data_IF_127556443590
#
_entry.id   IF_127556443590
#
_cell.length_a   1.000
_cell.length_b   1.000
_cell.length_c   1.000
_cell.angle_alpha   90.00
_cell.angle_beta   90.00
_cell.angle_gamma   90.00
#
_symmetry.space_group_name_H-M   'P 1'
#
loop_
_entity.id
_entity.type
_entity.pdbx_description
1 polymer ?
#
# COMPACT_ATOMS: atom_id res chain seq x y z
N UNK A 1 6.30 -25.59 -18.12
CA UNK A 1 6.04 -24.93 -18.55
C UNK A 1 6.29 -23.77 -17.34
N UNK A 2 7.31 -22.51 -17.95
CA UNK A 2 7.76 -21.60 -16.53
C UNK A 2 6.80 -20.52 -16.97
N UNK A 3 5.99 -20.21 -15.99
CA UNK A 3 5.35 -18.99 -15.71
C UNK A 3 5.90 -17.98 -15.23
N UNK A 4 6.64 -16.94 -15.02
CA UNK A 4 6.81 -15.31 -14.56
C UNK A 4 5.56 -14.74 -14.43
N UNK A 5 5.95 -14.60 -13.50
CA UNK A 5 4.92 -13.50 -12.69
C UNK A 5 5.67 -12.27 -12.20
N UNK A 6 5.24 -11.09 -12.68
CA UNK A 6 5.43 -9.71 -12.34
C UNK A 6 4.71 -8.92 -11.90
N UNK A 7 5.08 -7.78 -11.22
CA UNK A 7 3.91 -6.67 -10.58
C UNK A 7 4.38 -5.40 -12.20
N UNK A 8 3.01 -5.26 -12.30
CA UNK A 8 3.09 -3.79 -13.03
C UNK A 8 2.30 -2.91 -12.77
N UNK A 9 2.91 -1.19 -13.27
CA UNK A 9 2.18 0.23 -12.98
C UNK A 9 0.61 0.48 -13.78
N UNK A 10 -0.41 1.09 -13.29
CA UNK A 10 -1.21 1.22 -14.26
C UNK A 10 -1.77 1.51 -15.84
N UNK A 11 0.07 1.64 -16.21
CA UNK A 11 0.31 2.30 -17.55
C UNK A 11 0.44 0.75 -18.44
N UNK A 12 0.74 -0.41 -16.99
CA UNK A 12 1.54 -1.55 -17.92
C UNK A 12 3.23 -1.56 -18.10
N UNK A 13 3.45 -0.57 -17.49
CA UNK A 13 5.19 -0.69 -17.27
C UNK A 13 5.56 -2.04 -15.98
N UNK A 14 6.52 -2.48 -16.50
CA UNK A 14 7.00 -3.06 -15.35
C UNK A 14 7.39 -2.52 -13.92
N UNK A 15 6.82 -2.93 -13.00
CA UNK A 15 7.32 -2.32 -11.24
C UNK A 15 9.05 -2.55 -11.00
N UNK A 16 9.86 -1.83 -11.32
CA UNK A 16 11.30 -2.17 -11.27
C UNK A 16 12.09 -1.32 -9.57
N UNK A 17 11.25 -0.46 -8.79
CA UNK A 17 11.26 0.31 -7.98
C UNK A 17 11.38 -1.03 -6.63
N UNK A 18 12.05 -0.34 -5.46
CA UNK A 18 12.08 -2.17 -4.68
C UNK A 18 10.71 -2.09 -3.57
N UNK A 19 10.39 -3.05 -4.06
CA UNK A 19 9.10 -3.50 -2.87
C UNK A 19 9.32 -3.45 -1.85
N UNK A 20 8.98 -3.09 -1.26
CA UNK A 20 9.12 -2.75 0.23
C UNK A 20 7.79 -3.13 1.58
N UNK A 21 6.55 -3.55 0.39
CA UNK A 21 5.45 -4.33 1.26
C UNK A 21 4.59 -4.95 -0.06
N UNK A 22 3.99 -5.99 -0.07
CA UNK A 22 3.12 -6.58 -0.37
C UNK A 22 1.71 -6.78 0.49
N UNK A 23 0.30 -6.21 0.29
CA UNK A 23 -0.93 -6.30 0.58
C UNK A 23 -1.39 -7.27 0.09
N UNK A 24 -2.52 -7.43 0.36
CA UNK A 24 -4.27 -8.01 -0.21
C UNK A 24 -4.39 -7.16 -1.79
N UNK A 25 -4.69 -5.76 -1.25
CA UNK A 25 -4.92 -4.92 -2.67
C UNK A 25 -3.93 -3.70 -3.53
N UNK A 26 -2.73 -3.68 -2.85
CA UNK A 26 -1.70 -2.75 -2.98
C UNK A 26 -0.30 -3.53 -2.81
N UNK A 27 0.82 -2.99 -3.52
CA UNK A 27 1.81 -3.10 -3.24
C UNK A 27 2.37 -1.77 -2.83
N UNK A 28 3.17 -1.61 -1.90
CA UNK A 28 4.30 -0.82 -1.41
C UNK A 28 5.67 -0.58 -2.01
N UNK A 29 5.90 0.64 -2.95
CA UNK A 29 7.15 0.28 -3.25
C UNK A 29 8.03 1.77 -3.28
N UNK A 30 9.16 1.66 -2.88
CA UNK A 30 10.19 2.48 -2.38
C UNK A 30 10.72 3.67 -3.47
N UNK A 31 10.40 4.88 -3.53
CA UNK A 31 10.27 6.26 -4.30
C UNK A 31 11.03 7.29 -3.38
N UNK A 32 12.92 7.27 -3.47
CA UNK A 32 13.80 8.21 -2.65
C UNK A 32 13.43 7.85 -1.05
N UNK A 33 12.41 9.02 -0.18
CA UNK A 33 12.37 8.99 1.01
C UNK A 33 11.42 8.65 1.47
N UNK A 34 10.09 8.42 0.18
CA UNK A 34 9.18 7.86 0.47
C UNK A 34 8.44 6.64 0.30
N UNK A 35 7.62 6.24 0.64
CA UNK A 35 6.79 4.70 0.29
C UNK A 35 5.23 5.39 -1.03
N UNK A 36 5.32 4.38 -1.63
CA UNK A 36 4.28 4.95 -2.57
C UNK A 36 3.29 3.43 -2.74
N UNK A 37 1.91 3.22 -2.48
CA UNK A 37 1.30 2.28 -2.30
C UNK A 37 0.41 2.14 -3.95
N UNK A 38 0.84 1.52 -4.52
CA UNK A 38 0.37 1.58 -5.59
C UNK A 38 -0.75 -0.14 -5.82
N UNK A 39 -1.89 0.01 -6.82
CA UNK A 39 -2.49 -1.22 -6.78
C UNK A 39 -1.98 -2.24 -7.13
N UNK A 40 -2.19 -3.64 -7.02
CA UNK A 40 -1.42 -4.94 -6.67
C UNK A 40 -1.81 -5.32 -8.09
N UNK A 41 -1.58 -4.97 -9.21
CA UNK A 41 -1.53 -5.26 -10.92
C UNK A 41 -0.25 -6.16 -11.10
N UNK A 42 -0.87 -7.56 -11.69
CA UNK A 42 0.97 -8.53 -12.25
C UNK A 42 0.25 -8.74 -13.76
N UNK A 43 1.31 -9.03 -14.36
CA UNK A 43 1.34 -9.86 -15.42
C UNK A 43 2.34 -11.10 -15.33
N UNK A 44 1.35 -12.15 -16.09
CA UNK A 44 1.75 -13.26 -16.42
C UNK A 44 2.19 -13.59 -17.95
N UNK A 45 3.54 -14.15 -18.03
CA UNK A 45 4.44 -14.38 -19.06
C UNK A 45 4.68 -15.70 -19.08
N UNK A 46 3.90 -16.62 -20.33
CA UNK A 46 4.52 -17.94 -20.19
C UNK A 46 5.35 -18.03 -21.88
N UNK A 47 5.45 -19.35 -21.67
CA UNK A 47 6.14 -19.24 -23.75
C UNK A 47 5.10 -20.03 -24.37
N UNK A 48 5.20 -19.41 -25.86
CA UNK A 48 4.48 -19.77 -26.79
C UNK A 48 4.08 -21.44 -27.39
N UNK A 49 5.64 -22.03 -26.79
CA UNK A 49 5.81 -23.09 -27.39
C UNK A 49 6.83 -23.00 -28.52
N UNK A 50 7.65 -21.93 -28.82
CA UNK A 50 8.44 -21.98 -29.97
C UNK A 50 9.66 -21.36 -29.17
N UNK A 51 9.89 -20.78 -27.33
CA UNK A 51 10.73 -19.90 -26.52
C UNK A 51 10.68 -18.52 -26.77
N UNK A 52 9.43 -18.61 -27.27
CA UNK A 52 9.19 -16.74 -27.14
C UNK A 52 8.22 -16.46 -25.72
N UNK A 53 8.77 -15.55 -25.16
CA UNK A 53 7.55 -15.14 -24.26
C UNK A 53 5.95 -14.38 -24.72
N UNK A 54 5.39 -15.04 -23.83
CA UNK A 54 3.66 -15.10 -24.11
C UNK A 54 3.17 -14.49 -22.87
N UNK A 55 2.36 -13.31 -23.28
CA UNK A 55 1.50 -12.91 -22.51
C UNK A 55 0.28 -13.48 -22.05
N UNK A 56 0.01 -14.37 -20.98
CA UNK A 56 -0.96 -14.82 -20.94
C UNK A 56 -2.26 -13.95 -19.81
N UNK A 57 -2.15 -13.27 -19.03
CA UNK A 57 -2.81 -11.70 -18.38
C UNK A 57 -1.72 -11.31 -18.42
N UNK A 58 -2.57 -9.54 -18.32
CA UNK A 58 -2.07 -8.47 -18.15
C UNK A 58 -3.41 -7.89 -17.17
N UNK A 59 -2.89 -7.93 -15.98
CA UNK A 59 -4.49 -7.01 -15.22
C UNK A 59 -4.79 -5.30 -15.14
N UNK A 60 -3.19 -5.14 -15.72
CA UNK A 60 -3.50 -3.38 -16.23
C UNK A 60 -4.04 -2.93 -17.54
N UNK A 61 -4.37 -4.22 -18.36
CA UNK A 61 -5.15 -4.01 -19.47
C UNK A 61 -6.51 -4.10 -19.20
N UNK A 62 -7.20 -3.17 -19.60
CA UNK A 62 -9.13 -3.43 -19.79
C UNK A 62 -9.79 -4.66 -19.92
N UNK A 63 -10.91 -5.60 -18.91
CA UNK A 63 -11.37 -6.34 -19.16
C UNK A 63 -11.70 -6.59 -20.20
N UNK A 64 -12.01 -7.84 -21.32
CA UNK A 64 -13.18 -8.21 -21.73
C UNK A 64 -14.55 -7.90 -21.15
N UNK A 65 -15.13 -7.47 -22.32
CA UNK A 65 -16.70 -7.39 -22.04
C UNK A 65 -17.70 -8.49 -21.14
N UNK A 66 -17.42 -8.37 -20.05
CA UNK A 66 -18.39 -10.08 -19.19
C UNK A 66 -17.45 -10.22 -18.23
N UNK A 67 -16.14 -9.49 -18.36
CA UNK A 67 -15.05 -10.98 -17.48
C UNK A 67 -15.07 -9.63 -16.23
N UNK A 68 -14.75 -10.04 -15.15
CA UNK A 68 -14.36 -9.31 -14.04
C UNK A 68 -13.48 -7.73 -13.87
N UNK A 69 -13.74 -6.93 -13.97
CA UNK A 69 -12.62 -6.05 -13.05
C UNK A 69 -11.84 -5.84 -11.86
N UNK A 70 -10.73 -6.68 -12.19
CA UNK A 70 -9.45 -6.41 -11.07
C UNK A 70 -9.02 -5.19 -10.89
N UNK A 71 -9.01 -4.35 -11.99
CA UNK A 71 -8.32 -3.27 -12.20
C UNK A 71 -9.20 -2.00 -11.05
N UNK A 72 -10.38 -2.20 -11.54
CA UNK A 72 -11.12 -1.23 -11.03
C UNK A 72 -11.17 -1.63 -9.50
N UNK A 73 -11.79 -2.73 -8.82
CA UNK A 73 -11.71 -2.92 -7.37
C UNK A 73 -10.62 -2.98 -6.62
N UNK A 74 -9.29 -3.02 -7.62
CA UNK A 74 -8.27 -2.04 -6.98
C UNK A 74 -8.27 -1.15 -6.62
N UNK A 75 -8.31 -0.14 -7.65
CA UNK A 75 -8.68 1.37 -7.57
C UNK A 75 -9.94 1.76 -6.71
N UNK A 76 -10.78 1.32 -6.87
CA UNK A 76 -11.80 1.38 -5.77
C UNK A 76 -11.17 1.54 -4.35
N UNK A 77 -10.32 0.40 -3.92
CA UNK A 77 -10.14 -0.10 -2.57
C UNK A 77 -9.05 0.90 -2.19
N UNK A 78 -8.05 1.74 -3.14
CA UNK A 78 -7.13 2.72 -2.46
C UNK A 78 -7.88 4.24 -2.66
N UNK A 79 -9.15 4.35 -3.29
CA UNK A 79 -9.96 5.68 -3.06
C UNK A 79 -10.05 5.58 -2.12
N UNK A 80 -11.15 4.17 -1.28
CA UNK A 80 -11.94 4.11 -0.26
C UNK A 80 -10.67 4.29 0.91
N UNK A 81 -9.49 4.16 0.63
CA UNK A 81 -8.04 4.14 2.12
C UNK A 81 -8.17 5.42 1.79
N UNK A 82 -7.27 6.07 0.71
CA UNK A 82 -7.54 7.66 0.36
C UNK A 82 -8.50 8.59 1.45
N UNK A 83 -9.89 8.39 1.39
CA UNK A 83 -11.02 8.81 1.82
C UNK A 83 -11.24 9.08 3.27
N UNK A 84 -10.29 7.57 3.96
CA UNK A 84 -10.53 7.34 5.23
C UNK A 84 -9.14 8.00 5.68
N UNK A 85 -7.97 8.10 5.00
CA UNK A 85 -6.65 8.87 5.38
C UNK A 85 -7.04 10.76 5.37
N UNK A 86 -7.85 10.85 4.31
CA UNK A 86 -8.39 12.28 4.43
C UNK A 86 -9.10 12.49 5.50
N UNK A 87 -10.30 11.64 5.84
CA UNK A 87 -11.03 11.87 7.03
C UNK A 87 -10.29 11.81 8.44
N UNK A 88 -9.39 11.07 8.88
CA UNK A 88 -8.37 10.58 9.66
C UNK A 88 -7.66 12.34 9.95
N UNK A 89 -7.00 12.83 8.69
CA UNK A 89 -5.58 13.27 8.90
C UNK A 89 -4.59 13.32 9.41
N UNK A 90 -3.69 14.57 9.75
CA UNK A 90 -2.68 14.42 10.49
C UNK A 90 -2.89 13.86 11.83
N UNK A 91 -2.03 12.69 12.33
CA UNK A 91 -2.19 12.08 13.71
C UNK A 91 -0.73 11.72 13.60
N UNK A 92 -0.51 12.31 15.16
CA UNK A 92 1.42 11.44 15.27
C UNK A 92 1.81 9.98 15.08
N UNK A 93 0.25 9.41 15.73
CA UNK A 93 0.54 7.46 15.93
C UNK A 93 -0.08 7.26 14.21
N UNK A 94 -0.60 7.81 13.41
CA UNK A 94 -0.87 7.39 11.99
C UNK A 94 0.07 7.79 11.48
N UNK A 95 0.56 7.00 10.33
CA UNK A 95 1.50 7.03 8.75
C UNK A 95 0.92 8.68 8.35
N UNK A 96 2.31 9.38 8.13
CA UNK A 96 1.41 10.64 7.57
C UNK A 96 1.49 10.10 5.96
N UNK A 97 0.43 10.34 5.09
CA UNK A 97 -0.26 10.33 4.02
C UNK A 97 0.15 11.80 3.32
N UNK A 98 0.60 12.06 2.26
CA UNK A 98 0.79 13.40 1.55
C UNK A 98 0.22 13.99 0.21
N UNK A 99 -0.21 13.36 -0.59
CA UNK A 99 -0.75 13.17 -1.75
C UNK A 99 -2.51 12.69 -2.17
N UNK A 100 -3.51 12.92 -0.77
CA UNK A 100 -4.42 13.06 -0.29
C UNK A 100 -5.26 13.78 -1.09
N UNK A 101 -5.15 14.93 -1.65
CA UNK A 101 -5.97 16.06 -2.09
C UNK A 101 -6.30 15.79 -3.74
N UNK A 102 -5.14 14.85 -4.29
CA UNK A 102 -5.82 14.67 -5.63
C UNK A 102 -7.11 14.00 -5.79
N UNK A 103 -8.23 14.80 -6.05
CA UNK A 103 -9.55 14.23 -6.25
C UNK A 103 -9.49 13.62 -7.69
N UNK A 104 -10.21 12.49 -8.02
CA UNK A 104 -9.79 12.38 -9.10
C UNK A 104 -11.21 12.73 -10.16
N UNK A 105 -11.23 14.00 -10.08
CA UNK A 105 -11.92 15.16 -11.30
C UNK A 105 -11.10 15.37 -12.02
N UNK A 106 -10.39 14.62 -12.55
CA UNK A 106 -9.82 14.51 -13.62
C UNK A 106 -10.30 14.29 -15.32
N UNK A 107 -11.26 15.46 -15.87
CA UNK A 107 -12.10 15.12 -16.96
C UNK A 107 -11.47 15.10 -18.30
N UNK A 108 -9.69 15.02 -17.91
CA UNK A 108 -8.88 14.57 -19.17
C UNK A 108 -8.73 13.34 -19.12
N UNK A 109 -8.55 12.46 -20.67
CA UNK A 109 -8.13 10.79 -20.47
C UNK A 109 -6.81 10.67 -20.11
N UNK A 110 -6.41 11.22 -19.84
CA UNK A 110 -4.87 10.69 -19.15
C UNK A 110 -4.44 10.60 -17.52
N UNK A 111 -5.13 9.51 -16.54
CA UNK A 111 -4.97 9.64 -15.59
C UNK A 111 -3.59 9.42 -15.51
N UNK A 112 -2.91 10.15 -14.71
CA UNK A 112 -1.34 9.70 -14.47
C UNK A 112 -1.75 8.64 -13.27
N UNK A 113 -0.62 7.65 -13.67
CA UNK A 113 -0.54 6.84 -12.28
C UNK A 113 -0.16 7.31 -10.93
N UNK A 114 0.16 8.48 -10.45
CA UNK A 114 0.06 8.87 -9.46
C UNK A 114 -1.17 9.58 -8.49
N UNK A 115 -2.41 9.68 -9.34
CA UNK A 115 -3.79 9.63 -9.23
C UNK A 115 -4.47 9.05 -8.62
N UNK A 116 -4.24 7.59 -8.26
CA UNK A 116 -4.47 6.21 -7.90
C UNK A 116 -3.46 5.21 -7.34
N UNK A 117 -2.58 6.37 -6.51
CA UNK A 117 -1.35 5.80 -5.62
C UNK A 117 -1.40 6.71 -4.31
N UNK A 118 -0.90 6.02 -2.89
CA UNK A 118 -1.12 6.38 -1.92
C UNK A 118 0.06 6.73 -1.66
N UNK A 119 0.94 8.47 -0.92
CA UNK A 119 2.26 8.52 -0.91
C UNK A 119 2.36 9.01 0.43
N UNK A 120 3.41 7.83 1.32
CA UNK A 120 2.81 7.95 2.85
C UNK A 120 4.73 7.92 3.32
N UNK A 121 4.35 8.59 4.32
CA UNK A 121 6.74 8.91 4.89
C UNK A 121 6.73 7.51 5.16
N UNK A 122 8.59 6.78 4.70
CA UNK A 122 8.87 6.01 4.81
C UNK A 122 9.61 5.41 6.34
N UNK A 123 9.08 4.72 6.94
CA UNK A 123 9.16 4.12 8.48
C UNK A 123 10.65 3.06 8.13
N UNK A 124 11.32 4.03 8.73
CA UNK A 124 12.92 3.54 8.52
C UNK A 124 13.04 1.96 9.27
N UNK A 125 12.29 1.74 9.70
CA UNK A 125 12.32 0.21 10.95
C UNK A 125 11.13 -0.76 10.52
N UNK A 126 10.78 -0.63 9.29
CA UNK A 126 9.49 -1.13 8.32
C UNK A 126 8.29 -1.58 9.71
N UNK A 127 8.04 -2.53 9.47
CA UNK A 127 7.01 -3.09 10.48
C UNK A 127 7.29 -3.52 11.29
N UNK A 128 6.15 -3.89 12.70
CA UNK A 128 6.81 -4.31 14.36
C UNK A 128 6.94 -5.85 14.07
N UNK A 129 6.42 -6.38 13.35
CA UNK A 129 6.98 -7.83 13.41
C UNK A 129 7.81 -8.31 13.03
N UNK A 130 8.52 -7.29 11.57
CA UNK A 130 9.62 -7.25 11.52
C UNK A 130 10.55 -7.08 12.18
N UNK A 131 10.73 -5.88 12.75
CA UNK A 131 11.18 -5.19 13.79
C UNK A 131 11.27 -6.27 14.76
N UNK A 132 10.53 -6.85 15.49
CA UNK A 132 10.60 -7.45 16.77
C UNK A 132 11.57 -9.41 16.41
N UNK A 133 11.77 -9.17 14.93
CA UNK A 133 12.05 -10.59 14.78
C UNK A 133 13.67 -10.41 14.76
N UNK A 134 14.20 -8.75 13.96
CA UNK A 134 15.36 -8.46 13.50
C UNK A 134 16.43 -8.00 14.91
N UNK A 135 15.85 -7.18 15.49
CA UNK A 135 16.00 -6.03 16.77
C UNK A 135 16.11 -7.16 18.00
N UNK A 136 16.62 -6.67 19.19
CA UNK A 136 16.75 -6.73 20.55
C UNK A 136 14.93 -6.99 21.33
N UNK A 137 14.64 -7.46 22.11
CA UNK A 137 13.73 -7.59 22.62
C UNK A 137 13.26 -5.96 22.94
N UNK A 138 12.20 -4.81 23.31
CA UNK A 138 12.20 -3.30 23.61
C UNK A 138 12.09 -3.60 24.97
N UNK A 139 12.26 -2.47 25.90
CA UNK A 139 12.55 -2.60 27.04
C UNK A 139 10.96 -2.41 27.56
N UNK A 140 10.64 -2.59 28.88
CA UNK A 140 9.52 -1.99 29.06
C UNK A 140 8.48 -0.83 28.98
N UNK A 141 9.27 -0.06 29.04
CA UNK A 141 9.34 1.14 28.78
C UNK A 141 8.70 1.93 27.49
N UNK A 142 9.71 0.88 26.51
CA UNK A 142 9.08 1.70 25.27
C UNK A 142 7.93 0.29 24.73
N UNK A 143 7.88 -0.39 25.25
CA UNK A 143 6.72 -1.28 24.92
C UNK A 143 5.13 -0.42 25.74
N UNK A 144 5.32 -0.02 27.19
CA UNK A 144 5.00 1.14 27.05
C UNK A 144 4.15 1.97 26.25
N UNK A 145 4.86 2.77 25.80
CA UNK A 145 5.31 4.19 24.94
C UNK A 145 4.24 3.91 23.78
N UNK A 146 4.70 2.93 23.47
CA UNK A 146 3.59 2.10 21.94
C UNK A 146 2.44 1.68 22.67
N UNK A 147 2.57 0.89 23.02
CA UNK A 147 1.13 1.02 23.26
C UNK A 147 0.24 1.76 23.94
N UNK A 148 0.50 2.81 24.55
CA UNK A 148 -0.02 4.32 24.74
C UNK A 148 -0.35 4.73 23.54
N UNK A 149 0.60 5.18 22.95
CA UNK A 149 0.22 5.79 21.46
C UNK A 149 -0.51 4.90 20.41
N UNK A 150 -0.54 3.67 20.90
CA UNK A 150 -1.38 3.07 20.32
C UNK A 150 -3.03 3.01 20.50
N UNK A 151 -3.32 3.11 21.63
CA UNK A 151 -4.36 3.50 22.90
C UNK A 151 -5.07 5.12 22.48
N UNK A 152 -4.17 5.78 22.38
CA UNK A 152 -4.39 7.07 21.95
C UNK A 152 -5.08 7.53 20.45
N UNK A 153 -4.37 6.47 19.94
CA UNK A 153 -4.43 6.99 18.29
C UNK A 153 -5.66 5.98 18.05
N UNK A 154 -6.08 4.96 18.64
CA UNK A 154 -7.52 4.54 18.29
C UNK A 154 -8.77 4.99 19.25
N UNK A 155 -8.51 5.99 20.24
CA UNK A 155 -8.98 7.01 20.22
C UNK A 155 -9.99 8.23 19.51
N UNK A 156 -8.62 8.76 18.85
CA UNK A 156 -8.78 9.66 17.78
C UNK A 156 -9.23 9.23 16.33
N UNK A 157 -9.27 7.88 16.11
CA UNK A 157 -9.55 7.10 14.80
C UNK A 157 -11.15 6.92 15.41
N UNK A 158 -11.77 6.78 16.79
CA UNK A 158 -13.03 6.10 17.19
C UNK A 158 -13.44 7.68 17.13
N UNK A 159 -12.87 8.69 17.49
CA UNK A 159 -13.77 10.01 17.81
C UNK A 159 -14.09 10.69 16.18
N UNK A 160 -13.59 10.20 14.91
CA UNK A 160 -13.94 10.36 13.66
C UNK A 160 -14.76 9.05 13.08
N UNK A 161 -15.39 8.44 14.15
CA UNK A 161 -16.64 7.55 13.71
C UNK A 161 -15.73 6.33 12.49
N UNK A 162 -14.28 6.04 12.12
CA UNK A 162 -13.49 5.26 11.73
C UNK A 162 -13.39 4.05 12.53
N UNK A 163 -13.25 2.90 11.90
CA UNK A 163 -13.16 1.20 12.66
C UNK A 163 -11.98 0.47 12.26
N UNK A 164 -11.28 0.60 12.86
CA UNK A 164 -9.60 -0.55 12.72
C UNK A 164 -9.86 -1.72 13.02
N UNK A 165 -10.02 -2.56 11.51
CA UNK A 165 -10.97 -3.71 11.84
C UNK A 165 -9.85 -4.89 11.61
N UNK A 166 -7.93 -4.48 11.40
CA UNK A 166 -6.94 -4.80 11.18
C UNK A 166 -5.98 -4.79 11.83
N UNK A 167 -5.97 -4.66 13.01
CA UNK A 167 -5.12 -4.79 14.32
C UNK A 167 -4.04 -5.31 14.62
N UNK A 168 -2.86 -5.61 13.56
CA UNK A 168 -1.37 -6.52 13.47
C UNK A 168 -0.43 -5.99 13.68
N UNK A 169 0.34 -6.93 13.90
CA UNK A 169 1.93 -6.00 13.83
C UNK A 169 2.43 -6.00 12.61
N UNK A 170 1.79 -6.24 11.79
CA UNK A 170 2.19 -6.21 10.16
C UNK A 170 1.89 -4.35 10.11
N UNK A 171 0.48 -4.15 10.60
CA UNK A 171 0.16 -3.01 10.05
C UNK A 171 0.59 -1.74 11.30
N UNK A 172 1.61 -2.27 12.09
CA UNK A 172 2.31 -0.96 12.87
C UNK A 172 3.53 -1.14 12.25
N UNK A 173 4.00 0.34 11.90
CA UNK A 173 5.27 0.63 11.36
C UNK A 173 5.93 1.53 12.36
N UNK A 174 7.16 1.44 12.69
CA UNK A 174 8.08 1.98 13.57
C UNK A 174 9.35 2.93 12.93
N UNK A 175 9.37 3.91 13.33
CA UNK A 175 10.21 4.83 12.98
C UNK A 175 11.41 4.93 14.37
N UNK A 176 11.96 5.59 14.60
CA UNK A 176 13.19 5.85 15.49
C UNK A 176 12.78 5.29 16.91
N UNK A 177 11.67 6.01 17.21
CA UNK A 177 11.32 5.79 18.43
C UNK A 177 9.41 5.46 18.25
N UNK A 178 8.88 5.69 17.33
CA UNK A 178 7.39 5.61 17.18
C UNK A 178 6.74 4.50 16.45
N UNK A 179 6.00 4.05 17.56
CA UNK A 179 5.13 2.94 16.16
C UNK A 179 3.67 3.50 16.17
N UNK A 180 3.35 3.15 14.32
CA UNK A 180 2.13 4.40 14.06
C UNK A 180 1.30 3.44 13.38
N UNK A 181 0.16 3.51 12.62
CA UNK A 181 -0.81 2.88 12.63
C UNK A 181 -0.47 3.43 10.95
N UNK A 182 -0.42 2.41 10.45
CA UNK A 182 -0.18 2.16 8.62
C UNK A 182 -1.86 2.21 8.06
#
# INVERSE_FOLDING_TARGET
MTIIAEFVHLDGTRVTEKIIGVGGTGILIQQGQRALKIPRLSRDIGNDGFGLPLVIIDESSTPKEGDYDIRADLLLSLEHEKAIDRRLGNHHGIVRCHNLSSTSMSTSFTSTSTDHSIMMDLMANGDLRHYLAEFPRPDSNQILSWLTTMAQTLTYIHDRRVIVADIRLDNLLVDENLASLC
#
